data_IF_208351678893
#
_entry.id   IF_208351678893
#
_cell.length_a   1.000
_cell.length_b   1.000
_cell.length_c   1.000
_cell.angle_alpha   90.00
_cell.angle_beta   90.00
_cell.angle_gamma   90.00
#
_symmetry.space_group_name_H-M   'P 1'
#
loop_
_entity.id
_entity.type
_entity.pdbx_description
1 polymer ?
#
# COMPACT_ATOMS: atom_id res chain seq x y z
N UNK A 1 -12.09 -11.21 18.49
CA UNK A 1 -10.76 -10.34 19.49
C UNK A 1 -9.58 -10.78 18.35
N UNK A 2 -8.98 -9.26 17.67
CA UNK A 2 -7.86 -9.12 16.55
C UNK A 2 -6.85 -10.29 16.91
N UNK A 3 -6.69 -11.12 15.95
CA UNK A 3 -5.61 -11.92 16.22
C UNK A 3 -4.60 -11.63 15.26
N UNK A 4 -4.97 -10.99 13.95
CA UNK A 4 -3.58 -10.64 12.72
C UNK A 4 -3.77 -9.30 12.49
N UNK A 5 -2.92 -8.65 12.13
CA UNK A 5 -2.75 -7.39 11.52
C UNK A 5 -1.85 -7.68 10.25
N UNK A 6 -2.29 -7.13 8.87
CA UNK A 6 -2.26 -7.59 7.83
C UNK A 6 -1.74 -6.11 7.18
N UNK A 7 -0.83 -5.33 6.58
CA UNK A 7 -0.63 -3.66 6.12
C UNK A 7 0.60 -4.14 4.77
N UNK A 8 -0.07 -3.28 3.62
CA UNK A 8 0.83 -3.32 2.54
C UNK A 8 0.33 -1.77 2.18
N UNK A 9 1.51 -1.62 1.09
CA UNK A 9 1.60 0.04 0.84
C UNK A 9 2.27 0.03 -0.83
N UNK A 10 1.67 0.86 -1.55
CA UNK A 10 1.76 1.16 -2.97
C UNK A 10 2.09 2.74 -3.38
N UNK A 11 2.97 2.97 -4.51
CA UNK A 11 3.15 4.00 -4.69
C UNK A 11 1.74 4.25 -6.41
N UNK A 12 1.47 5.65 -6.14
CA UNK A 12 0.50 5.73 -7.04
C UNK A 12 1.45 6.02 -8.39
N UNK A 13 1.40 5.00 -9.38
CA UNK A 13 2.13 5.06 -10.78
C UNK A 13 3.66 4.86 -10.26
N UNK A 14 4.56 5.18 -10.81
CA UNK A 14 5.74 4.76 -10.69
C UNK A 14 6.68 4.85 -9.77
N UNK A 15 7.59 3.86 -9.25
CA UNK A 15 8.19 4.15 -8.02
C UNK A 15 9.82 4.55 -8.47
N UNK A 16 9.96 6.16 -7.70
CA UNK A 16 9.42 6.80 -6.93
C UNK A 16 8.44 7.48 -7.28
N UNK A 17 7.36 7.87 -6.78
CA UNK A 17 6.46 8.94 -7.48
C UNK A 17 6.00 10.19 -7.03
N UNK A 18 6.20 10.82 -8.22
CA UNK A 18 5.65 11.94 -7.90
C UNK A 18 4.69 12.81 -7.46
N UNK A 19 3.58 11.80 -7.82
CA UNK A 19 2.15 12.03 -7.57
C UNK A 19 1.75 11.57 -6.12
N UNK A 20 1.96 10.84 -5.33
CA UNK A 20 2.05 10.12 -4.13
C UNK A 20 2.05 8.77 -3.89
N UNK A 21 1.32 8.27 -2.95
CA UNK A 21 1.22 6.42 -2.46
C UNK A 21 -0.05 6.33 -1.71
N UNK A 22 -0.37 5.42 -1.58
CA UNK A 22 -1.22 4.86 -0.95
C UNK A 22 -0.64 3.59 0.34
N UNK A 23 -1.41 3.84 1.25
CA UNK A 23 -1.51 2.64 2.34
C UNK A 23 -2.67 2.01 2.73
N UNK A 24 -3.09 1.39 2.78
CA UNK A 24 -4.14 -0.43 3.68
C UNK A 24 -3.64 -0.44 4.59
N UNK A 25 -4.40 -1.37 5.37
CA UNK A 25 -4.42 -2.26 6.40
C UNK A 25 -5.82 -2.84 7.02
N UNK A 26 -5.50 -4.18 7.40
CA UNK A 26 -6.47 -5.32 7.86
C UNK A 26 -6.41 -5.79 8.94
N UNK A 27 -7.31 -5.88 9.92
CA UNK A 27 -7.33 -6.35 10.99
C UNK A 27 -8.05 -7.61 10.88
N UNK A 28 -7.75 -9.13 11.33
CA UNK A 28 -8.31 -10.41 11.15
C UNK A 28 -8.66 -10.88 12.60
N UNK A 29 -9.33 -11.36 12.95
CA UNK A 29 -9.80 -11.93 14.06
C UNK A 29 -8.92 -13.76 14.08
N UNK A 30 -9.72 -14.62 15.17
CA UNK A 30 -8.63 -15.56 15.43
C UNK A 30 -10.04 -16.63 14.33
N UNK A 31 -10.43 -16.43 13.60
CA UNK A 31 -11.21 -17.50 12.47
C UNK A 31 -10.69 -17.17 10.99
N UNK A 32 -9.97 -16.43 10.95
CA UNK A 32 -9.57 -15.68 9.19
C UNK A 32 -10.67 -14.59 9.59
N UNK A 33 -11.43 -13.86 9.95
CA UNK A 33 -12.36 -12.74 9.39
C UNK A 33 -12.14 -11.88 9.34
N UNK A 34 -11.87 -10.87 8.29
CA UNK A 34 -11.34 -8.83 8.61
C UNK A 34 -12.38 -8.69 8.99
N UNK A 35 -12.29 -8.06 10.53
CA UNK A 35 -13.00 -7.04 11.10
C UNK A 35 -13.02 -5.79 10.98
N UNK A 36 -11.86 -5.31 10.88
CA UNK A 36 -11.79 -3.82 10.32
C UNK A 36 -10.84 -3.65 9.16
N UNK A 37 -10.35 -2.42 8.80
CA UNK A 37 -9.67 -2.01 7.65
C UNK A 37 -10.00 -0.74 7.00
N UNK A 38 -9.18 -0.38 6.99
CA UNK A 38 -8.17 1.49 6.30
C UNK A 38 -7.60 1.39 5.61
N UNK A 39 -7.88 2.41 4.51
CA UNK A 39 -6.76 2.67 3.23
C UNK A 39 -6.72 4.19 3.45
N UNK A 40 -5.66 4.62 2.69
CA UNK A 40 -5.73 6.13 2.56
C UNK A 40 -4.68 6.51 1.34
N UNK A 41 -4.28 7.93 1.04
CA UNK A 41 -3.57 8.36 -0.01
C UNK A 41 -2.25 9.09 0.84
N UNK A 42 -1.36 8.59 0.42
CA UNK A 42 -0.07 9.79 0.83
C UNK A 42 0.25 10.98 -0.25
N UNK A 43 0.32 11.89 -0.06
CA UNK A 43 0.55 13.14 -0.85
C UNK A 43 1.80 13.40 -0.53
N UNK A 44 2.87 14.26 -2.00
CA UNK A 44 4.40 14.32 -1.63
C UNK A 44 4.24 15.49 -0.19
N UNK A 45 4.63 15.26 0.86
CA UNK A 45 4.40 15.99 1.86
C UNK A 45 5.90 16.97 2.01
N UNK A 46 6.96 16.50 1.42
CA UNK A 46 8.64 17.43 1.60
C UNK A 46 9.04 17.50 0.44
N UNK A 47 9.10 18.86 0.98
CA UNK A 47 9.66 19.69 -0.57
C UNK A 47 11.45 19.32 0.32
N UNK A 48 12.47 19.47 -0.72
CA UNK A 48 13.91 19.49 -0.76
C UNK A 48 14.16 21.14 -0.62
N UNK A 49 15.54 21.30 -0.16
CA UNK A 49 15.91 22.47 -0.05
C UNK A 49 15.71 23.53 -1.43
N UNK A 50 15.29 23.24 -2.65
CA UNK A 50 14.95 24.21 -3.48
C UNK A 50 13.66 24.18 -3.93
N UNK A 51 12.85 23.69 -2.91
CA UNK A 51 11.58 23.86 -3.09
C UNK A 51 10.47 22.68 -3.72
N UNK A 52 11.47 21.74 -4.40
CA UNK A 52 10.65 20.67 -4.76
C UNK A 52 10.21 19.55 -4.10
N UNK A 53 8.69 19.14 -4.18
CA UNK A 53 8.48 17.66 -3.65
C UNK A 53 9.01 16.57 -3.69
N UNK A 54 9.41 15.99 -2.82
CA UNK A 54 10.57 14.94 -2.59
C UNK A 54 8.83 13.87 -2.81
N UNK A 55 9.81 13.21 -4.14
CA UNK A 55 8.83 11.91 -4.01
C UNK A 55 8.70 10.89 -3.04
N UNK A 56 7.20 10.32 -3.02
CA UNK A 56 6.79 8.90 -2.10
C UNK A 56 7.64 7.62 -2.91
N UNK A 57 8.28 7.06 -1.78
CA UNK A 57 8.55 6.05 -2.15
C UNK A 57 7.94 4.73 -1.72
N UNK A 58 7.62 3.58 -2.48
CA UNK A 58 7.36 2.15 -1.96
C UNK A 58 7.58 2.08 -0.25
N UNK A 59 8.94 2.25 -0.22
CA UNK A 59 9.22 2.04 1.32
C UNK A 59 8.54 2.85 2.06
N UNK A 60 8.50 4.06 1.34
CA UNK A 60 7.66 5.03 2.58
C UNK A 60 6.21 4.75 2.92
N UNK A 61 5.51 4.19 1.85
CA UNK A 61 3.83 4.20 1.76
C UNK A 61 4.04 2.71 2.73
N UNK A 62 4.61 1.39 2.45
CA UNK A 62 4.77 0.59 3.30
C UNK A 62 5.24 0.93 4.96
N UNK A 63 5.74 1.41 5.04
CA UNK A 63 6.13 2.39 6.47
C UNK A 63 5.38 2.71 7.27
N UNK A 64 3.95 3.58 6.21
CA UNK A 64 2.89 4.28 6.74
C UNK A 64 2.36 3.24 6.78
N UNK A 65 1.53 2.11 6.34
CA UNK A 65 1.24 1.12 6.18
C UNK A 65 0.73 0.81 7.63
N UNK A 66 2.07 0.02 7.60
CA UNK A 66 2.59 -0.75 9.01
C UNK A 66 2.11 0.31 10.07
N UNK A 67 2.76 1.25 10.37
CA UNK A 67 2.73 2.55 11.51
C UNK A 67 1.17 2.89 11.60
N UNK A 68 0.44 2.51 10.71
CA UNK A 68 -1.17 3.37 10.71
C UNK A 68 -1.67 1.87 11.29
N UNK A 69 -1.02 0.58 11.15
CA UNK A 69 -1.82 -0.14 10.99
C UNK A 69 -1.65 -1.09 12.59
N UNK A 70 -0.10 -0.61 13.36
CA UNK A 70 0.13 -0.49 14.75
C UNK A 70 -0.30 0.41 15.12
N UNK A 71 -0.96 1.36 15.27
CA UNK A 71 -1.67 2.49 15.74
C UNK A 71 -3.27 1.99 16.08
N UNK A 72 -3.50 1.11 15.19
CA UNK A 72 -5.39 1.06 15.48
C UNK A 72 -5.39 -0.36 16.38
N UNK A 73 -4.42 -0.79 16.48
CA UNK A 73 -4.36 -2.26 17.86
C UNK A 73 -4.55 -1.43 19.04
N UNK A 74 -5.26 -2.41 19.85
CA UNK A 74 -5.82 -1.90 21.20
C UNK A 74 -4.38 -2.13 21.90
N UNK A 75 -4.31 -1.41 23.15
CA UNK A 75 -3.29 -1.19 24.18
C UNK A 75 -2.96 -2.95 24.79
N UNK A 76 -2.19 -3.30 25.06
CA UNK A 76 -1.47 -4.54 25.33
C UNK A 76 -1.72 -5.30 24.17
N UNK A 77 -1.98 -5.54 22.89
CA UNK A 77 -2.57 -6.27 22.06
C UNK A 77 -1.34 -7.32 21.79
N UNK A 78 -1.89 -8.94 21.58
CA UNK A 78 -0.81 -9.63 21.08
C UNK A 78 -1.03 -10.41 19.72
N UNK A 79 -0.44 -11.07 18.75
CA UNK A 79 -0.57 -11.49 18.08
C UNK A 79 0.32 -11.33 16.74
N UNK A 80 0.01 -11.62 15.27
CA UNK A 80 1.01 -11.77 14.51
C UNK A 80 0.70 -10.66 13.31
N UNK A 81 1.61 -9.98 12.89
CA UNK A 81 2.03 -8.81 12.44
C UNK A 81 2.34 -9.37 10.37
N UNK A 82 1.76 -9.54 9.75
CA UNK A 82 1.98 -9.84 7.92
C UNK A 82 2.20 -8.29 7.27
N UNK A 83 3.38 -8.57 6.94
CA UNK A 83 3.70 -7.56 5.55
C UNK A 83 4.82 -7.99 4.66
N UNK A 84 3.86 -7.61 3.62
CA UNK A 84 5.15 -8.28 2.29
C UNK A 84 6.27 -7.39 2.34
N UNK A 85 6.67 -6.03 2.92
CA UNK A 85 7.68 -5.32 2.86
C UNK A 85 8.88 -5.83 4.03
N UNK A 86 9.97 -6.62 3.65
CA UNK A 86 11.05 -6.72 4.66
C UNK A 86 11.83 -5.57 5.12
N UNK A 87 11.89 -4.65 4.37
CA UNK A 87 12.38 -3.54 5.09
C UNK A 87 11.26 -2.61 6.12
N UNK A 88 10.00 -2.57 5.95
CA UNK A 88 9.60 -2.14 6.61
C UNK A 88 9.39 -3.22 8.22
N UNK A 89 9.32 -4.27 7.98
CA UNK A 89 9.19 -5.08 8.92
C UNK A 89 10.82 -5.17 9.78
N UNK A 90 12.27 -5.19 8.88
CA UNK A 90 13.01 -4.81 9.50
C UNK A 90 13.51 -3.87 10.27
N UNK A 91 13.37 -2.71 9.55
CA UNK A 91 13.12 -1.11 10.71
C UNK A 91 11.93 -1.47 11.88
N UNK A 92 11.22 -1.95 11.97
CA UNK A 92 10.33 -1.84 13.02
C UNK A 92 10.67 -2.88 13.91
N UNK A 93 11.24 -3.69 13.44
CA UNK A 93 10.99 -5.22 14.81
C UNK A 93 12.61 -6.03 14.53
N UNK A 94 13.46 -5.46 13.39
CA UNK A 94 14.90 -6.89 13.77
C UNK A 94 15.79 -5.69 13.62
N UNK A 95 15.54 -4.15 13.88
CA UNK A 95 16.67 -3.70 14.00
C UNK A 95 17.40 -3.28 13.36
N UNK A 96 17.14 -3.03 11.76
CA UNK A 96 17.69 -2.75 10.58
C UNK A 96 18.12 -1.36 10.73
N UNK A 97 19.63 -1.23 10.17
CA UNK A 97 20.11 0.28 9.98
C UNK A 97 19.06 1.09 9.44
N UNK A 98 18.64 2.46 9.90
CA UNK A 98 17.77 3.20 9.03
C UNK A 98 17.97 4.51 8.76
N UNK A 99 19.41 4.12 8.11
CA UNK A 99 19.93 5.16 7.09
C UNK A 99 19.50 5.98 6.34
N UNK A 100 18.26 5.44 5.44
CA UNK A 100 17.81 6.24 4.34
C UNK A 100 16.23 6.26 4.02
N UNK A 101 15.38 6.47 5.82
CA UNK A 101 14.13 6.57 5.71
C UNK A 101 14.15 7.94 7.06
N UNK A 102 12.80 8.72 7.16
CA UNK A 102 12.37 9.54 7.28
C UNK A 102 12.28 9.33 9.01
N UNK A 103 13.42 8.93 9.79
CA UNK A 103 13.52 8.85 11.08
C UNK A 103 11.86 9.09 11.95
N UNK A 104 11.50 10.02 11.28
CA UNK A 104 10.22 10.56 12.41
C UNK A 104 9.18 9.19 12.36
N UNK A 105 8.94 8.73 11.03
CA UNK A 105 8.35 7.68 10.99
C UNK A 105 8.61 6.11 11.34
N UNK A 106 9.95 5.89 11.39
CA UNK A 106 10.12 4.51 11.92
C UNK A 106 10.01 4.82 13.83
N UNK A 107 10.49 6.23 14.18
CA UNK A 107 10.00 6.70 15.64
C UNK A 107 8.57 6.41 16.14
N UNK A 108 7.91 6.84 15.02
CA UNK A 108 6.05 6.74 15.12
C UNK A 108 6.18 5.01 15.27
N UNK A 109 6.17 3.84 14.47
CA UNK A 109 6.10 2.76 14.55
C UNK A 109 6.61 2.21 15.82
N UNK A 110 7.67 2.46 16.08
CA UNK A 110 8.16 1.83 17.49
C UNK A 110 7.81 2.31 18.73
N UNK A 111 7.23 3.38 18.35
CA UNK A 111 6.64 3.60 19.76
C UNK A 111 5.46 3.69 19.70
N UNK A 112 4.37 2.90 18.91
CA UNK A 112 3.42 2.42 18.64
C UNK A 112 3.41 0.55 18.97
N UNK A 113 4.81 -0.02 19.10
CA UNK A 113 5.19 -1.18 19.42
C UNK A 113 5.16 -1.14 20.52
N UNK A 114 5.74 -0.54 21.30
CA UNK A 114 6.02 -0.74 22.76
C UNK A 114 4.78 -0.39 24.26
N UNK A 115 3.76 0.02 23.18
CA UNK A 115 2.55 -0.67 23.67
C UNK A 115 1.65 -1.59 23.61
N UNK A 116 2.38 -2.26 22.91
CA UNK A 116 1.82 -3.40 22.98
C UNK A 116 2.00 -4.77 23.53
N UNK A 117 1.50 -6.06 23.63
CA UNK A 117 1.96 -7.12 24.10
C UNK A 117 3.21 -7.59 22.88
N UNK A 118 2.94 -8.96 22.92
CA UNK A 118 4.18 -9.99 22.46
C UNK A 118 3.49 -9.65 20.61
N UNK A 119 4.60 -9.52 19.75
CA UNK A 119 4.62 -9.65 18.42
C UNK A 119 5.16 -10.54 18.09
N UNK A 120 4.54 -11.17 16.99
CA UNK A 120 5.61 -12.34 15.47
C UNK A 120 5.19 -11.82 14.87
N UNK A 121 6.09 -12.05 13.79
CA UNK A 121 6.29 -11.01 12.59
C UNK A 121 6.38 -12.36 11.46
N UNK A 122 5.41 -11.97 10.27
CA UNK A 122 5.34 -12.83 9.17
C UNK A 122 5.95 -11.78 8.12
N UNK A 123 7.14 -12.09 6.99
CA UNK A 123 7.19 -11.52 5.75
C UNK A 123 6.45 -12.66 4.48
N UNK A 124 5.25 -11.67 4.02
CA UNK A 124 4.61 -12.22 2.78
C UNK A 124 5.44 -12.34 1.58
N UNK A 125 5.08 -13.03 0.54
CA UNK A 125 5.43 -12.96 -0.87
C UNK A 125 3.92 -11.67 -1.33
N UNK A 126 4.71 -10.97 -1.87
CA UNK A 126 3.57 -9.92 -2.81
C UNK A 126 2.78 -10.69 -3.61
N UNK A 127 1.79 -9.51 -3.95
CA UNK A 127 0.96 -9.96 -5.45
C UNK A 127 0.89 -11.53 -6.04
N UNK A 128 0.04 -12.17 -4.91
CA UNK A 128 -0.41 -13.28 -5.19
C UNK A 128 -1.51 -13.69 -6.22
N UNK A 129 -1.06 -14.99 -7.06
CA UNK A 129 -2.22 -15.09 -8.26
C UNK A 129 -2.81 -15.93 -7.66
N UNK A 130 -4.33 -16.62 -8.01
CA UNK A 130 -5.06 -17.44 -7.21
C UNK A 130 -4.96 -18.74 -7.05
N UNK A 131 -3.42 -19.65 -8.10
CA UNK A 131 -2.54 -20.52 -7.65
C UNK A 131 -1.99 -20.52 -6.63
N UNK A 132 -1.24 -18.68 -6.39
CA UNK A 132 -0.46 -19.02 -5.36
C UNK A 132 -1.33 -18.87 -3.80
N UNK A 133 -2.22 -18.46 -3.77
CA UNK A 133 -3.63 -18.95 -2.66
C UNK A 133 -3.83 -19.84 -2.41
N UNK A 134 -4.58 -20.69 -4.01
CA UNK A 134 -4.69 -21.75 -3.26
C UNK A 134 -3.17 -22.68 -2.99
N UNK A 135 -2.33 -22.71 -3.38
CA UNK A 135 -1.01 -23.29 -2.77
C UNK A 135 -0.53 -22.70 -1.04
N UNK A 136 -1.08 -21.68 -1.06
CA UNK A 136 -0.25 -20.82 0.32
C UNK A 136 1.39 -20.76 -0.06
N UNK A 137 1.45 -20.22 -1.46
CA UNK A 137 2.81 -20.16 -1.53
C UNK A 137 2.85 -19.18 -2.73
N UNK A 138 4.11 -18.32 -2.67
CA UNK A 138 3.97 -17.23 -3.25
C UNK A 138 5.29 -17.74 -4.47
N UNK A 139 5.93 -16.56 -4.92
CA UNK A 139 6.84 -16.64 -6.54
C UNK A 139 8.10 -16.98 -5.70
N UNK A 140 8.61 -16.50 -4.70
CA UNK A 140 9.46 -16.56 -3.92
C UNK A 140 9.89 -17.39 -2.85
N UNK A 141 8.61 -18.19 -2.62
CA UNK A 141 8.52 -19.99 -1.93
C UNK A 141 8.37 -19.29 -0.56
N UNK A 142 7.23 -17.88 -0.31
CA UNK A 142 7.34 -17.71 1.16
C UNK A 142 5.75 -17.85 1.36
N UNK A 143 5.15 -17.77 2.09
CA UNK A 143 3.80 -17.67 2.30
C UNK A 143 2.92 -16.46 1.82
N UNK A 144 1.69 -16.63 1.22
CA UNK A 144 0.87 -15.56 0.88
C UNK A 144 -0.82 -14.86 1.68
N UNK A 145 -1.09 -14.41 1.56
CA UNK A 145 -2.66 -14.07 2.00
C UNK A 145 -3.25 -13.54 1.59
N UNK A 146 -4.92 -14.11 1.44
CA UNK A 146 -5.90 -13.00 0.97
C UNK A 146 -6.15 -12.18 1.95
N UNK A 147 -5.90 -11.55 2.75
CA UNK A 147 -5.89 -10.33 3.38
C UNK A 147 -4.78 -9.72 3.36
N UNK A 148 -3.93 -9.40 2.71
CA UNK A 148 -2.94 -8.72 2.23
C UNK A 148 -3.29 -8.55 0.59
N UNK A 149 -3.40 -9.62 -0.29
CA UNK A 149 -4.07 -9.29 -1.66
C UNK A 149 -5.63 -8.49 -1.18
N UNK A 150 -6.09 -8.49 -0.52
CA UNK A 150 -7.24 -7.07 -0.13
C UNK A 150 -6.60 -5.47 -0.06
N UNK A 151 -5.29 -5.76 0.89
CA UNK A 151 -5.02 -4.56 1.06
C UNK A 151 -4.21 -4.02 -0.25
N UNK A 152 -3.39 -4.99 -0.98
CA UNK A 152 -3.17 -4.87 -2.11
C UNK A 152 -3.81 -3.96 -3.07
N UNK A 153 -5.28 -4.32 -2.79
CA UNK A 153 -6.33 -4.28 -4.13
C UNK A 153 -7.20 -2.77 -3.39
N UNK A 154 -7.29 -2.95 -2.00
CA UNK A 154 -7.81 -1.15 -1.79
C UNK A 154 -6.42 -0.32 -2.03
N UNK A 155 -5.18 -0.42 -2.14
CA UNK A 155 -4.11 0.42 -2.61
C UNK A 155 -4.50 0.70 -3.96
N UNK A 156 -4.86 -0.51 -4.72
CA UNK A 156 -4.87 -0.34 -5.86
C UNK A 156 -6.13 0.83 -6.26
N UNK A 157 -7.12 1.00 -5.63
CA UNK A 157 -8.63 0.79 -5.79
C UNK A 157 -8.46 3.09 -4.81
N UNK A 158 -7.78 2.96 -4.13
CA UNK A 158 -7.61 4.01 -3.31
C UNK A 158 -6.77 5.27 -4.74
N UNK A 159 -5.79 4.64 -5.11
CA UNK A 159 -5.01 5.45 -6.03
C UNK A 159 -5.80 5.77 -7.32
N UNK A 160 -6.16 4.39 -7.78
CA UNK A 160 -7.41 4.93 -9.11
C UNK A 160 -7.85 6.28 -8.46
N UNK A 161 -9.00 6.14 -7.47
CA UNK A 161 -9.99 7.02 -6.92
C UNK A 161 -9.01 8.52 -6.77
N UNK A 162 -8.22 9.13 -6.27
CA UNK A 162 -7.14 10.07 -6.36
C UNK A 162 -6.70 10.37 -7.61
N UNK A 163 -6.53 9.86 -8.87
CA UNK A 163 -6.01 9.79 -9.89
C UNK A 163 -7.76 10.40 -10.56
N UNK A 164 -8.86 10.20 -10.84
CA UNK A 164 -9.91 10.34 -11.03
C UNK A 164 -10.34 12.22 -10.66
N UNK A 165 -10.47 12.29 -8.88
CA UNK A 165 -10.51 13.27 -8.35
C UNK A 165 -9.50 14.06 -8.87
N UNK A 166 -8.42 13.98 -9.34
CA UNK A 166 -7.43 15.01 -9.20
C UNK A 166 -6.48 15.52 -10.42
N UNK A 167 -7.56 14.46 -11.16
CA UNK A 167 -6.90 14.72 -12.94
C UNK A 167 -6.58 16.16 -13.82
N UNK A 168 -7.28 16.90 -13.82
CA UNK A 168 -7.32 18.36 -14.07
C UNK A 168 -5.46 18.78 -13.27
N UNK A 169 -5.61 18.52 -12.03
CA UNK A 169 -4.36 19.29 -10.98
C UNK A 169 -3.02 18.39 -11.36
N UNK A 170 -3.29 17.34 -12.05
CA UNK A 170 -2.21 16.46 -12.15
C UNK A 170 -1.58 16.96 -13.89
N UNK A 171 -2.56 16.85 -14.47
CA UNK A 171 -2.70 17.09 -16.00
C UNK A 171 -2.04 19.08 -16.16
N UNK A 172 -2.47 19.80 -15.18
CA UNK A 172 -1.68 21.25 -14.95
C UNK A 172 0.12 21.16 -14.97
N UNK A 173 0.18 20.25 -13.89
CA UNK A 173 1.47 20.09 -13.06
C UNK A 173 2.24 19.06 -14.15
N UNK A 174 1.80 18.50 -15.22
CA UNK A 174 2.61 18.61 -16.24
C UNK A 174 2.51 16.62 -16.01
N UNK A 175 2.14 15.86 -14.63
CA UNK A 175 1.58 14.59 -14.23
C UNK A 175 0.99 13.99 -14.96
N UNK A 176 0.65 13.95 -16.41
CA UNK A 176 0.06 13.36 -17.09
C UNK A 176 -0.35 11.82 -16.66
N UNK A 177 -1.95 11.50 -16.35
CA UNK A 177 -2.43 9.91 -16.27
C UNK A 177 -2.22 9.56 -17.04
N UNK A 178 -1.24 8.59 -17.75
CA UNK A 178 -1.04 7.75 -18.67
C UNK A 178 -2.29 6.96 -18.51
N UNK A 179 -3.09 7.04 -20.12
CA UNK A 179 -4.07 6.55 -20.35
C UNK A 179 -3.89 4.68 -19.63
N UNK A 180 -5.23 4.59 -18.77
CA UNK A 180 -5.26 2.78 -18.50
C UNK A 180 -5.95 2.13 -19.38
N UNK A 181 -5.26 0.79 -19.80
CA UNK A 181 -5.81 0.11 -20.75
C UNK A 181 -7.05 -0.16 -20.56
N UNK A 182 -8.49 0.45 -20.04
CA UNK A 182 -9.34 0.87 -19.71
C UNK A 182 -9.90 2.24 -20.48
N UNK A 183 -8.71 3.24 -20.17
CA UNK A 183 -9.51 4.12 -21.22
C UNK A 183 -8.84 4.34 -22.41
N UNK A 184 -8.16 3.24 -22.73
CA UNK A 184 -7.16 3.27 -24.30
C UNK A 184 -8.53 1.93 -25.01
N UNK A 185 -9.46 1.13 -24.09
CA UNK A 185 -10.12 0.23 -25.00
C UNK A 185 -11.68 1.40 -24.97
N UNK A 186 -11.72 1.83 -24.22
CA UNK A 186 -13.35 2.72 -23.78
C UNK A 186 -13.01 3.99 -25.37
N UNK A 187 -12.07 4.02 -25.37
CA UNK A 187 -11.66 5.09 -26.98
C UNK A 187 -11.54 4.65 -27.74
N UNK A 188 -10.83 3.48 -28.31
CA UNK A 188 -11.06 2.62 -29.25
C UNK A 188 -12.66 2.27 -29.71
N UNK A 189 -13.49 1.91 -28.61
CA UNK A 189 -14.44 1.69 -28.88
C UNK A 189 -15.58 2.52 -29.31
N UNK A 190 -15.45 3.68 -28.63
CA UNK A 190 -15.88 4.86 -28.93
C UNK A 190 -15.69 5.37 -31.12
N UNK A 191 -14.41 5.36 -30.52
CA UNK A 191 -13.91 5.42 -32.54
C UNK A 191 -14.75 4.24 -33.76
N UNK A 192 -14.51 3.39 -33.33
CA UNK A 192 -15.21 2.23 -33.98
C UNK A 192 -17.01 2.69 -33.92
N UNK A 193 -17.25 2.74 -33.02
CA UNK A 193 -18.92 3.24 -33.39
C UNK A 193 -18.98 4.39 -34.39
N UNK A 194 -18.32 5.40 -34.06
CA UNK A 194 -18.28 6.82 -35.21
C UNK A 194 -18.17 6.31 -36.15
N UNK A 195 -17.18 5.47 -36.64
CA UNK A 195 -17.33 4.88 -37.95
C UNK A 195 -17.92 4.24 -38.88
N UNK A 196 -19.37 3.54 -38.29
CA UNK A 196 -20.56 3.00 -38.46
C UNK A 196 -21.38 3.32 -38.77
N UNK A 197 -21.89 4.70 -38.81
CA UNK A 197 -22.50 5.54 -38.59
C UNK A 197 -22.77 6.32 -39.86
N UNK A 198 -21.47 6.05 -40.94
CA UNK A 198 -21.61 7.22 -42.22
C UNK A 198 -21.70 6.15 -43.68
N UNK A 199 -22.17 4.93 -43.50
CA UNK A 199 -22.17 4.27 -44.80
C UNK A 199 -23.65 4.33 -45.05
#
# INVERSE_FOLDING_TARGET
>A
MIAALYTDGGVIRKNPSLIGGTWAWAQVDASGERIHSECGVVKPFMKDELGFYLPVTNNNTEMIALTKGLLSLPEGWSGTVYCDSKIALGWTFWEYNAENVPAPLIAKARLAVTRLGQIETVLLDGHPTAAHLAANKGKRGGPVSVHNQHCDEECGRIGREYLLANGDLLEAMGLKPEATRDTVRKRRVLTAVASTDMT
#
